data_IF_473315161831
#
_entry.id   IF_473315161831
#
_cell.length_a   1.000
_cell.length_b   1.000
_cell.length_c   1.000
_cell.angle_alpha   90.00
_cell.angle_beta   90.00
_cell.angle_gamma   90.00
#
_symmetry.space_group_name_H-M   'P 1'
#
loop_
_entity.id
_entity.type
_entity.pdbx_description
1 polymer ?
#
# COMPACT_ATOMS: atom_id res chain seq x y z
N UNK A 1 3.09 8.16 -14.28
CA UNK A 1 3.75 7.34 -13.71
C UNK A 1 4.05 7.94 -11.89
N UNK A 2 3.92 7.98 -10.89
CA UNK A 2 4.70 8.04 -10.04
C UNK A 2 6.52 7.53 -9.75
N UNK A 3 7.38 7.98 -9.10
CA UNK A 3 9.12 7.78 -9.28
C UNK A 3 9.40 8.28 -8.24
N UNK A 4 9.87 7.44 -7.05
CA UNK A 4 11.05 8.02 -6.12
C UNK A 4 12.41 7.63 -6.41
N UNK A 5 12.69 6.79 -7.20
CA UNK A 5 13.77 6.20 -7.50
C UNK A 5 14.77 7.03 -9.10
N UNK A 6 15.92 7.71 -9.45
CA UNK A 6 16.38 8.56 -10.67
C UNK A 6 17.76 7.33 -10.37
N UNK A 7 17.83 7.18 -11.54
CA UNK A 7 18.81 6.42 -12.36
C UNK A 7 19.93 7.12 -13.88
N UNK A 8 21.14 6.73 -14.49
CA UNK A 8 21.39 6.86 -15.76
C UNK A 8 21.44 4.96 -16.35
N UNK A 9 21.14 5.70 -17.68
CA UNK A 9 21.12 4.15 -18.60
C UNK A 9 22.62 4.31 -19.34
N UNK A 10 22.75 3.21 -19.68
CA UNK A 10 24.82 3.35 -20.57
C UNK A 10 24.47 4.20 -21.56
N UNK A 11 23.61 5.17 -22.19
CA UNK A 11 23.48 6.03 -22.93
C UNK A 11 23.65 7.17 -22.06
N UNK A 12 23.38 7.12 -21.16
CA UNK A 12 23.51 8.45 -20.00
C UNK A 12 21.91 9.09 -19.68
N UNK A 13 21.12 9.10 -20.48
CA UNK A 13 19.56 8.88 -20.17
C UNK A 13 19.12 8.43 -19.09
N UNK A 14 17.95 9.73 -18.61
CA UNK A 14 17.72 9.70 -16.78
C UNK A 14 16.30 8.46 -16.86
N UNK A 15 16.94 7.56 -16.23
CA UNK A 15 15.63 6.37 -16.01
C UNK A 15 15.11 7.10 -14.74
N UNK A 16 13.87 6.92 -14.11
CA UNK A 16 12.63 7.17 -13.47
C UNK A 16 12.16 5.50 -12.89
N UNK A 17 12.18 4.96 -11.86
CA UNK A 17 11.51 3.92 -11.17
C UNK A 17 10.35 4.36 -9.87
N UNK A 18 9.61 3.43 -9.51
CA UNK A 18 9.15 3.51 -8.60
C UNK A 18 9.63 2.47 -7.28
N UNK A 19 10.53 2.61 -6.12
CA UNK A 19 10.59 1.24 -5.10
C UNK A 19 9.31 0.91 -4.17
N UNK A 20 8.23 2.08 -4.75
CA UNK A 20 7.45 1.95 -2.95
C UNK A 20 6.56 0.72 -3.66
N UNK A 21 6.36 -0.05 -4.54
CA UNK A 21 5.66 -1.10 -4.49
C UNK A 21 6.05 -2.40 -4.09
N UNK A 22 7.39 -1.90 -4.38
CA UNK A 22 8.24 -3.48 -3.87
C UNK A 22 8.63 -3.47 -2.58
N UNK A 23 9.01 -2.23 -1.84
CA UNK A 23 8.76 -1.99 -0.33
C UNK A 23 7.65 -2.79 0.23
N UNK A 24 6.37 -2.31 -0.21
CA UNK A 24 5.26 -2.08 0.28
C UNK A 24 4.92 -3.70 0.37
N UNK A 25 5.50 -4.56 -0.84
CA UNK A 25 4.92 -5.74 -1.05
C UNK A 25 6.29 -6.93 -0.21
N UNK A 26 6.79 -6.15 0.15
CA UNK A 26 7.57 -7.37 0.43
C UNK A 26 7.77 -6.79 2.40
N UNK A 27 7.60 -6.19 2.67
CA UNK A 27 6.93 -5.77 4.40
C UNK A 27 5.81 -6.53 4.12
N UNK A 28 4.64 -6.94 3.60
CA UNK A 28 3.72 -7.68 3.68
C UNK A 28 4.19 -8.94 3.83
N UNK A 29 4.45 -9.47 2.71
CA UNK A 29 4.58 -10.81 1.91
C UNK A 29 5.78 -11.54 2.54
N UNK A 30 7.30 -10.51 3.11
CA UNK A 30 8.39 -11.27 3.62
C UNK A 30 8.05 -10.91 4.95
N UNK A 31 8.45 -9.95 5.80
CA UNK A 31 8.03 -9.59 6.95
C UNK A 31 6.94 -10.04 7.68
N UNK A 32 5.66 -9.91 7.24
CA UNK A 32 4.46 -9.87 8.07
C UNK A 32 4.50 -11.85 8.06
N UNK A 33 4.32 -12.37 6.52
CA UNK A 33 3.97 -13.53 6.07
C UNK A 33 2.45 -13.38 5.93
N UNK A 34 2.25 -12.37 4.68
CA UNK A 34 0.73 -12.28 4.67
C UNK A 34 1.15 -12.62 2.71
N UNK A 35 -0.09 -13.85 2.70
CA UNK A 35 -0.60 -13.57 1.14
C UNK A 35 -1.14 -13.12 0.66
N UNK A 36 -1.24 -12.67 -0.79
CA UNK A 36 -1.48 -11.28 -1.58
C UNK A 36 -2.38 -12.09 -2.73
N UNK A 37 -1.87 -13.45 -2.94
CA UNK A 37 -2.54 -14.08 -3.73
C UNK A 37 -3.97 -14.34 -3.55
N UNK A 38 -4.68 -14.64 -5.00
CA UNK A 38 -6.40 -14.70 -4.33
C UNK A 38 -7.26 -13.53 -3.61
N UNK A 39 -6.65 -12.77 -3.18
CA UNK A 39 -6.71 -11.83 -2.69
C UNK A 39 -7.84 -10.45 -2.74
N UNK A 40 -9.07 -10.20 -1.77
CA UNK A 40 -9.44 -8.85 -2.91
C UNK A 40 -8.96 -7.77 -2.27
N UNK A 41 -8.66 -6.96 -2.70
CA UNK A 41 -7.94 -5.68 -2.36
C UNK A 41 -8.53 -4.39 -2.29
N UNK A 42 -8.49 -3.84 -1.16
CA UNK A 42 -9.16 -2.52 -1.52
C UNK A 42 -7.86 -1.78 -0.62
N UNK A 43 -7.88 -0.35 -1.76
CA UNK A 43 -6.47 0.42 -2.10
C UNK A 43 -7.70 1.93 -1.43
N UNK A 44 -7.33 2.24 -0.69
CA UNK A 44 -7.94 3.84 -0.23
C UNK A 44 -7.04 5.07 -0.65
N UNK A 45 -7.54 5.94 -1.37
CA UNK A 45 -6.69 7.23 -2.42
C UNK A 45 -6.48 7.06 -3.53
N UNK A 46 -5.97 7.70 -4.36
CA UNK A 46 -5.57 7.95 -5.79
C UNK A 46 -3.99 8.76 -5.73
N UNK A 47 -3.63 9.23 -5.14
CA UNK A 47 -2.12 10.02 -4.80
C UNK A 47 -1.03 9.14 -5.45
N UNK A 48 0.10 9.82 -5.37
CA UNK A 48 1.34 9.46 -6.26
C UNK A 48 1.75 8.01 -5.47
N UNK A 49 1.62 8.00 -4.44
CA UNK A 49 1.87 7.13 -3.34
C UNK A 49 0.82 5.28 -3.83
N UNK A 50 -0.37 5.66 -3.95
CA UNK A 50 -0.98 4.48 -4.30
C UNK A 50 -0.98 4.55 -5.80
N UNK A 51 -0.73 4.96 -6.94
CA UNK A 51 -0.23 5.13 -8.26
C UNK A 51 1.36 4.31 -8.44
N UNK A 52 1.97 4.38 -7.12
CA UNK A 52 3.71 3.87 -7.32
C UNK A 52 3.36 2.01 -6.87
N UNK A 53 2.16 2.37 -5.57
CA UNK A 53 2.10 0.13 -5.34
C UNK A 53 1.46 -0.72 -5.75
N UNK A 54 0.31 -0.17 -7.35
CA UNK A 54 -0.68 -1.04 -8.01
C UNK A 54 0.23 -1.74 -9.28
N UNK A 55 1.26 -1.61 -9.42
CA UNK A 55 2.06 -2.62 -9.87
C UNK A 55 2.69 -3.77 -9.72
N UNK A 56 2.93 -3.47 -8.40
CA UNK A 56 3.93 -4.52 -7.40
C UNK A 56 2.64 -5.65 -6.81
N UNK A 57 1.40 -4.72 -6.50
CA UNK A 57 0.06 -5.56 -5.52
C UNK A 57 0.11 -6.53 -7.27
N UNK A 58 -0.44 -5.69 -8.17
CA UNK A 58 -0.90 -7.14 -9.59
C UNK A 58 -0.08 -8.27 -9.94
N UNK A 59 1.30 -7.92 -9.27
CA UNK A 59 2.42 -8.81 -9.64
C UNK A 59 2.20 -9.90 -8.64
N UNK A 60 1.34 -9.69 -7.61
CA UNK A 60 1.04 -10.67 -6.35
C UNK A 60 -0.03 -11.68 -6.92
N UNK A 61 -0.87 -11.16 -7.84
CA UNK A 61 -1.98 -12.35 -8.66
C UNK A 61 -3.42 -11.99 -7.59
N UNK A 62 -3.85 -10.70 -7.28
CA UNK A 62 -4.80 -10.52 -6.42
C UNK A 62 -6.02 -11.02 -6.86
N UNK A 63 -7.10 -11.68 -6.11
CA UNK A 63 -8.25 -11.88 -7.06
C UNK A 63 -8.81 -10.47 -7.73
N UNK A 64 -8.88 -9.41 -7.29
CA UNK A 64 -9.40 -8.07 -7.69
C UNK A 64 -8.54 -6.88 -7.17
N UNK A 65 -8.69 -5.79 -7.26
CA UNK A 65 -8.42 -4.67 -6.81
C UNK A 65 -9.45 -3.43 -7.14
N UNK A 66 -9.53 -3.22 -6.21
CA UNK A 66 -10.82 -1.60 -6.06
C UNK A 66 -10.18 -0.56 -5.24
N UNK A 67 -9.93 0.44 -5.92
CA UNK A 67 -9.06 1.58 -5.83
C UNK A 67 -10.77 2.46 -5.39
N UNK A 68 -10.23 3.00 -3.94
CA UNK A 68 -11.84 4.08 -3.69
C UNK A 68 -10.84 5.30 -3.18
N UNK A 69 -11.54 6.76 -3.76
CA UNK A 69 -11.33 7.88 -3.44
C UNK A 69 -12.16 9.07 -3.22
N UNK A 70 -11.54 9.57 -2.66
CA UNK A 70 -12.77 11.03 -2.05
C UNK A 70 -13.34 11.51 -3.57
N UNK A 71 -12.47 11.68 -4.49
CA UNK A 71 -12.96 12.08 -6.26
C UNK A 71 -13.22 10.76 -6.75
N UNK A 72 -14.33 10.31 -6.95
CA UNK A 72 -14.50 8.69 -7.18
C UNK A 72 -13.52 9.20 -9.03
N UNK A 73 -13.60 10.46 -9.82
CA UNK A 73 -13.38 10.07 -11.34
C UNK A 73 -11.60 9.99 -11.14
N UNK A 74 -10.89 10.44 -10.04
CA UNK A 74 -9.91 10.05 -9.67
C UNK A 74 -9.34 8.44 -9.81
N UNK A 75 -10.24 7.51 -8.75
CA UNK A 75 -10.40 6.46 -8.73
C UNK A 75 -10.49 5.54 -10.10
N UNK A 76 -11.87 5.98 -10.52
CA UNK A 76 -11.88 5.62 -12.03
C UNK A 76 -10.53 5.65 -12.83
N UNK A 77 -10.10 6.76 -13.34
CA UNK A 77 -8.87 7.05 -14.19
C UNK A 77 -7.77 6.27 -13.76
N UNK A 78 -7.61 6.36 -12.64
CA UNK A 78 -6.35 5.24 -11.70
C UNK A 78 -6.56 3.79 -12.40
N UNK A 79 -7.65 3.27 -12.24
CA UNK A 79 -8.11 1.98 -12.25
C UNK A 79 -8.13 1.26 -13.72
N UNK A 80 -8.61 2.65 -14.74
CA UNK A 80 -7.98 2.10 -16.16
C UNK A 80 -6.90 1.78 -16.87
N UNK A 81 -6.59 2.77 -16.16
CA UNK A 81 -5.24 2.59 -16.39
C UNK A 81 -4.50 1.23 -16.56
N UNK A 82 -4.62 -0.02 -15.60
CA UNK A 82 -4.52 -0.92 -14.87
C UNK A 82 -5.03 -2.07 -14.87
N UNK A 83 -6.72 -1.69 -15.78
CA UNK A 83 -7.40 -2.78 -16.57
C UNK A 83 -6.95 -4.16 -16.89
N UNK A 84 -6.95 -5.15 -16.86
CA UNK A 84 -6.62 -6.07 -17.75
C UNK A 84 -7.23 -7.31 -17.31
N UNK A 85 -6.96 -8.85 -18.30
CA UNK A 85 -7.98 -9.81 -18.01
C UNK A 85 -7.16 -10.70 -17.06
N UNK A 86 -6.37 -10.59 -16.61
CA UNK A 86 -5.63 -11.56 -15.41
C UNK A 86 -6.20 -11.07 -14.22
N UNK A 87 -6.30 -9.45 -14.02
CA UNK A 87 -6.44 -9.11 -12.43
C UNK A 87 -7.61 -8.22 -12.94
N UNK A 88 -8.96 -8.12 -12.54
CA UNK A 88 -9.59 -6.69 -12.50
C UNK A 88 -9.53 -5.93 -11.52
N UNK A 89 -8.82 -4.46 -11.87
CA UNK A 89 -9.56 -3.27 -11.52
C UNK A 89 -10.26 -2.30 -11.58
N UNK A 90 -10.85 -2.03 -10.45
CA UNK A 90 -12.11 -0.75 -10.45
C UNK A 90 -11.60 0.12 -9.85
N UNK A 91 -12.60 1.15 -9.69
CA UNK A 91 -12.18 2.59 -8.85
C UNK A 91 -13.53 3.14 -9.06
N UNK A 92 -13.69 3.65 -7.55
CA UNK A 92 -14.64 4.47 -7.38
C UNK A 92 -14.94 5.19 -6.14
N UNK A 93 -16.23 6.09 -5.71
CA UNK A 93 -16.09 7.04 -4.43
C UNK A 93 -16.03 6.24 -3.07
N UNK A 94 -16.44 6.19 -2.31
CA UNK A 94 -16.05 5.84 -0.82
C UNK A 94 -17.32 5.26 -1.01
N UNK A 95 -18.51 5.73 -0.81
CA UNK A 95 -19.31 5.11 -0.99
C UNK A 95 -19.94 4.04 -2.11
N UNK A 96 -19.06 4.06 -3.09
CA UNK A 96 -19.56 3.26 -4.09
C UNK A 96 -18.84 1.57 -3.65
N UNK A 97 -17.72 1.75 -2.87
CA UNK A 97 -17.25 0.14 -2.51
C UNK A 97 -17.81 -1.06 -2.48
N UNK A 98 -17.48 -1.62 -3.11
CA UNK A 98 -18.12 -3.04 -2.97
C UNK A 98 -18.51 -3.86 -1.64
N UNK A 99 -19.62 -4.23 -1.56
CA UNK A 99 -19.98 -5.22 -0.14
C UNK A 99 -19.56 -6.16 -0.28
N UNK A 100 -18.85 -7.11 -1.18
CA UNK A 100 -18.56 -8.36 -0.79
C UNK A 100 -17.12 -8.04 0.30
N UNK A 101 -16.71 -9.39 1.11
CA UNK A 101 -15.74 -9.16 2.11
C UNK A 101 -14.33 -9.19 1.30
N UNK A 102 -13.62 -8.11 2.11
CA UNK A 102 -12.22 -7.82 2.02
C UNK A 102 -11.20 -8.78 2.59
N UNK A 103 -10.47 -9.09 1.75
CA UNK A 103 -9.29 -9.41 2.68
C UNK A 103 -8.13 -8.55 3.25
N UNK A 104 -7.74 -7.30 2.21
CA UNK A 104 -6.61 -6.84 2.60
C UNK A 104 -7.40 -5.12 2.23
N UNK A 105 -7.17 -3.99 3.47
CA UNK A 105 -7.29 -2.79 3.11
C UNK A 105 -5.79 -2.69 3.08
N UNK A 106 -5.63 -1.69 2.59
CA UNK A 106 -4.67 -0.67 2.44
C UNK A 106 -5.13 0.71 2.09
N UNK A 107 -4.50 1.74 2.89
CA UNK A 107 -4.55 3.40 3.15
C UNK A 107 -3.56 3.92 2.55
N UNK A 108 -3.60 4.33 1.75
CA UNK A 108 -2.58 5.10 0.89
C UNK A 108 -3.01 6.89 0.76
N UNK A 109 -4.16 7.44 1.57
CA UNK A 109 -5.35 8.80 1.50
C UNK A 109 -3.83 9.37 2.42
N UNK A 110 -3.53 10.59 1.95
CA UNK A 110 -2.95 11.87 2.39
C UNK A 110 -3.50 12.37 4.02
N UNK A 111 -4.62 11.51 4.69
CA UNK A 111 -5.60 11.88 5.68
C UNK A 111 -4.58 11.16 7.09
N UNK A 112 -3.73 10.33 7.02
CA UNK A 112 -3.04 10.01 8.18
C UNK A 112 -2.50 11.24 8.35
N UNK A 113 -1.50 12.44 7.14
CA UNK A 113 -1.06 13.32 7.69
C UNK A 113 -1.96 14.36 7.96
N UNK A 114 -3.30 14.71 8.34
CA UNK A 114 -4.24 15.40 9.27
C UNK A 114 -4.42 14.88 9.93
N UNK A 115 -4.61 13.32 10.56
CA UNK A 115 -4.74 12.88 11.79
C UNK A 115 -6.54 12.61 11.54
N UNK A 116 -6.81 12.54 10.37
CA UNK A 116 -8.63 11.91 9.95
C UNK A 116 -8.58 10.87 9.19
N UNK A 117 -9.77 10.19 9.41
CA UNK A 117 -10.18 8.88 8.74
C UNK A 117 -11.36 9.36 7.63
N UNK A 118 -10.79 9.01 6.65
CA UNK A 118 -11.56 8.59 5.40
C UNK A 118 -13.05 8.39 5.75
N UNK A 119 -14.25 9.18 5.30
CA UNK A 119 -16.04 8.80 5.42
C UNK A 119 -15.75 7.12 4.94
N UNK A 120 -15.40 6.29 4.72
CA UNK A 120 -16.03 4.76 4.22
C UNK A 120 -17.25 4.48 4.10
N UNK A 121 -17.97 3.58 3.32
CA UNK A 121 -19.23 3.22 3.26
C UNK A 121 -19.40 2.35 4.94
N UNK A 122 -20.61 2.78 5.62
CA UNK A 122 -20.81 1.85 6.46
C UNK A 122 -21.52 0.38 6.13
N UNK A 123 -21.38 -0.05 4.82
CA UNK A 123 -22.04 -1.18 4.48
C UNK A 123 -20.70 -2.17 3.99
N UNK A 124 -19.25 -1.78 3.96
CA UNK A 124 -18.12 -2.57 3.69
C UNK A 124 -18.25 -3.53 4.98
N UNK A 125 -17.84 -4.83 4.06
CA UNK A 125 -17.49 -6.19 5.16
C UNK A 125 -16.07 -6.63 4.77
N UNK A 126 -15.89 -7.33 5.78
CA UNK A 126 -14.53 -7.93 5.87
C UNK A 126 -14.38 -9.73 5.94
N UNK A 127 -13.60 -10.07 5.22
CA UNK A 127 -13.01 -11.33 5.74
C UNK A 127 -13.03 -12.03 6.93
N UNK A 128 -12.70 -12.98 7.63
CA UNK A 128 -12.73 -13.56 9.00
C UNK A 128 -11.11 -13.56 8.75
N UNK A 129 -10.15 -13.04 7.96
CA UNK A 129 -9.08 -13.15 7.93
C UNK A 129 -8.16 -12.01 7.48
N UNK A 130 -9.31 -10.77 7.19
CA UNK A 130 -9.28 -9.29 6.94
C UNK A 130 -7.90 -8.79 7.76
N UNK A 131 -6.65 -8.28 7.06
CA UNK A 131 -5.99 -7.22 7.22
C UNK A 131 -5.97 -5.49 7.02
N UNK A 132 -4.68 -5.11 7.81
CA UNK A 132 -5.45 -4.08 7.35
C UNK A 132 -3.59 -3.14 7.16
N UNK A 133 -3.59 -2.29 6.45
CA UNK A 133 -1.91 -1.96 5.78
C UNK A 133 -2.26 -0.26 5.65
N UNK A 134 -1.99 0.44 6.88
CA UNK A 134 -1.42 2.16 6.79
C UNK A 134 -0.45 2.35 6.17
N UNK A 135 0.13 2.61 5.03
CA UNK A 135 1.48 3.54 4.10
C UNK A 135 1.54 4.78 4.81
N UNK A 136 0.96 5.42 5.81
CA UNK A 136 1.58 6.25 6.81
C UNK A 136 2.16 5.62 7.74
N UNK A 137 3.05 6.28 8.92
CA UNK A 137 3.80 5.37 10.19
C UNK A 137 3.94 6.74 11.00
N UNK A 138 4.43 6.17 12.63
CA UNK A 138 4.25 7.07 13.03
C UNK A 138 4.30 6.76 14.98
N UNK A 139 5.05 7.81 15.93
CA UNK A 139 4.87 7.42 17.34
C UNK A 139 3.34 6.26 17.38
N UNK A 140 2.51 6.89 17.41
CA UNK A 140 0.82 6.29 17.67
C UNK A 140 0.17 5.70 16.78
N UNK A 141 -0.35 4.51 17.11
CA UNK A 141 -1.42 4.39 15.63
C UNK A 141 -2.54 5.43 15.05
N UNK A 142 -2.21 5.32 13.93
CA UNK A 142 -3.20 6.20 12.98
C UNK A 142 -4.39 6.19 13.17
N UNK A 143 -5.20 7.21 12.88
CA UNK A 143 -6.78 6.99 12.66
C UNK A 143 -7.08 5.31 11.90
N UNK A 144 -6.66 5.49 10.47
CA UNK A 144 -6.73 4.20 10.19
C UNK A 144 -6.38 3.40 11.05
N UNK A 145 -5.48 3.04 11.66
CA UNK A 145 -5.25 1.87 12.37
C UNK A 145 -6.10 1.73 13.51
N UNK A 146 -6.51 2.41 14.15
CA UNK A 146 -7.62 2.33 15.15
C UNK A 146 -9.45 2.09 14.36
N UNK A 147 -9.22 2.62 13.44
CA UNK A 147 -10.58 2.58 12.97
C UNK A 147 -10.33 0.80 12.67
N UNK A 148 -9.44 0.01 12.03
CA UNK A 148 -9.49 -0.93 11.57
C UNK A 148 -9.70 -2.24 12.73
N UNK A 149 -9.00 -2.07 13.72
CA UNK A 149 -9.12 -2.44 15.05
C UNK A 149 -10.55 -2.23 15.84
N UNK A 150 -11.14 -1.29 15.71
CA UNK A 150 -12.11 -1.22 16.08
C UNK A 150 -13.63 -2.02 15.26
N UNK A 151 -12.91 -2.31 14.01
CA UNK A 151 -14.09 -2.86 12.91
C UNK A 151 -13.79 -4.29 13.20
N UNK A 152 -12.64 -4.68 14.24
CA UNK A 152 -12.20 -6.56 14.41
C UNK A 152 -10.97 -6.88 13.45
N UNK A 153 -10.37 -5.75 12.45
CA UNK A 153 -9.17 -6.03 11.87
C UNK A 153 -8.35 -6.57 13.41
N UNK A 154 -7.66 -7.39 13.41
CA UNK A 154 -6.76 -8.01 14.21
C UNK A 154 -5.32 -7.70 13.69
N UNK A 155 -4.71 -8.02 12.68
CA UNK A 155 -3.42 -7.78 11.70
C UNK A 155 -3.40 -6.25 11.31
N UNK A 156 -3.14 -5.18 11.79
CA UNK A 156 -2.95 -4.09 11.43
C UNK A 156 -1.51 -3.62 11.48
N UNK A 157 -0.86 -3.26 10.02
CA UNK A 157 0.95 -2.83 10.17
C UNK A 157 0.34 -1.22 10.22
N UNK A 158 1.27 -0.42 9.89
CA UNK A 158 1.92 0.97 9.81
C UNK A 158 2.91 0.57 8.63
N UNK A 159 3.46 1.99 7.95
CA UNK A 159 3.95 2.14 6.97
C UNK A 159 5.51 2.03 7.22
N UNK A 160 6.25 1.84 8.60
CA UNK A 160 7.64 1.77 8.65
C UNK A 160 8.29 0.27 8.12
N UNK A 161 7.81 -0.84 7.88
CA UNK A 161 8.47 -1.25 6.97
C UNK A 161 8.34 -1.29 5.92
N UNK A 162 7.66 -0.89 5.09
CA UNK A 162 7.22 -0.14 3.92
C UNK A 162 8.79 0.77 3.38
N UNK A 163 8.51 1.63 4.25
CA UNK A 163 9.76 3.49 4.52
C UNK A 163 11.71 2.54 4.20
N UNK A 164 11.47 1.43 4.85
CA UNK A 164 12.78 0.50 4.85
C UNK A 164 13.09 -0.29 3.92
N UNK A 165 11.86 -1.13 3.28
CA UNK A 165 12.04 -2.06 2.20
C UNK A 165 12.42 -1.41 1.32
N UNK A 166 11.38 -0.20 0.74
CA UNK A 166 11.75 0.75 -0.53
C UNK A 166 13.14 1.36 -0.60
N UNK A 167 13.49 1.39 0.58
CA UNK A 167 14.90 2.23 0.52
C UNK A 167 16.08 0.98 0.33
N UNK A 168 15.57 -0.05 0.69
CA UNK A 168 16.78 -1.40 0.95
C UNK A 168 16.83 -1.74 -1.10
N UNK A 169 15.28 -1.53 -1.50
CA UNK A 169 15.64 -1.95 -2.87
C UNK A 169 16.36 -0.77 -3.60
N UNK A 170 15.88 0.20 -3.24
CA UNK A 170 16.90 1.52 -4.01
C UNK A 170 18.09 1.40 -3.93
N UNK A 171 19.01 1.32 -2.37
CA UNK A 171 20.14 0.60 -2.82
C UNK A 171 20.58 -0.11 -3.28
N UNK A 172 20.12 -1.61 -3.11
CA UNK A 172 20.17 -2.70 -4.55
C UNK A 172 20.52 -1.84 -5.98
N UNK A 173 19.49 -1.46 -6.21
CA UNK A 173 19.66 -1.02 -7.74
C UNK A 173 21.01 -0.50 -7.98
N UNK A 174 21.07 0.85 -6.74
CA UNK A 174 22.18 1.50 -7.28
C UNK A 174 23.45 0.50 -6.41
N UNK A 175 23.39 -0.27 -5.63
CA UNK A 175 24.80 -0.92 -5.00
C UNK A 175 25.13 -2.13 -5.99
N UNK A 176 24.16 -3.29 -6.45
CA UNK A 176 24.05 -4.38 -6.74
C UNK A 176 23.41 -5.74 -5.35
N UNK A 177 23.77 -4.85 -4.26
CA UNK A 177 23.32 -5.89 -2.79
C UNK A 177 22.62 -5.52 -1.68
N UNK A 178 21.48 -5.93 -1.44
CA UNK A 178 20.45 -5.28 -0.17
C UNK A 178 21.65 -5.84 1.28
N UNK A 179 20.85 -4.68 1.58
CA UNK A 179 20.80 -4.07 3.11
C UNK A 179 20.44 -5.34 4.38
N UNK A 180 20.87 -5.53 5.18
CA UNK A 180 20.03 -5.62 6.44
C UNK A 180 18.64 -4.97 6.81
N UNK A 181 17.68 -5.51 6.47
CA UNK A 181 16.57 -4.23 6.55
C UNK A 181 15.93 -4.66 8.07
N UNK A 182 15.42 -5.89 8.84
CA UNK A 182 14.98 -6.13 9.94
C UNK A 182 15.76 -5.14 11.16
N UNK A 183 17.23 -5.28 11.48
CA UNK A 183 17.81 -4.61 12.27
C UNK A 183 17.50 -3.22 12.14
N UNK A 184 17.05 -2.34 10.99
CA UNK A 184 16.38 -1.04 10.63
C UNK A 184 15.36 -0.52 11.36
N UNK A 185 14.18 -1.61 11.08
CA UNK A 185 13.05 -1.38 11.58
C UNK A 185 12.95 -1.60 12.70
N UNK A 186 13.58 -2.72 13.12
CA UNK A 186 13.95 -3.18 14.94
C UNK A 186 14.07 -1.38 15.92
N UNK A 187 15.20 -1.01 14.99
CA UNK A 187 15.79 -0.05 16.00
C UNK A 187 15.26 1.23 15.30
N UNK A 188 14.41 1.39 14.22
CA UNK A 188 13.07 3.02 14.20
C UNK A 188 12.32 2.49 14.68
N UNK A 189 11.55 1.40 15.04
CA UNK A 189 10.35 1.50 15.95
C UNK A 189 11.21 2.05 17.64
N UNK A 190 12.40 1.20 17.99
CA UNK A 190 12.81 1.48 19.14
C UNK A 190 12.91 3.36 19.50
N UNK A 191 13.76 3.76 18.40
CA UNK A 191 13.47 5.14 18.29
C UNK A 191 12.45 5.93 18.09
N UNK A 192 11.27 5.42 18.15
CA UNK A 192 9.91 6.27 17.70
C UNK A 192 8.31 5.29 18.81
N UNK A 193 9.29 4.78 20.08
CA UNK A 193 8.67 4.57 21.34
C UNK A 193 9.23 5.09 22.37
N UNK A 194 9.85 5.48 22.48
CA UNK A 194 10.36 6.12 23.64
C UNK A 194 10.10 7.84 24.00
#
# INVERSE_FOLDING_TARGET
GAANFLTRDEAGSIIADNTDGRGLVTDMTVNAGWSLDDARILLLGAGGAVRGVIPALLAEAPQCLFVANRTPARAQQLAQAWTSDAVPVSGGGYQEIPTEPWDLIINGTSTGLSNEMPALSGSMTFAPQCRAYDMAYGRAPTPFMAWARAKGVVEVLDGLGMLVEQAAESFFLWRGEYPETIPVVSSLRAASGG
#
